data_IF_147898438176
#
_entry.id   IF_147898438176
#
_cell.length_a   1.000
_cell.length_b   1.000
_cell.length_c   1.000
_cell.angle_alpha   90.00
_cell.angle_beta   90.00
_cell.angle_gamma   90.00
#
_symmetry.space_group_name_H-M   'P 1'
#
loop_
_entity.id
_entity.type
_entity.pdbx_description
1 polymer ?
#
# COMPACT_ATOMS: atom_id res chain seq x y z
N UNK A 1 63.19 10.91 -13.40
CA UNK A 1 61.97 9.74 -13.42
C UNK A 1 60.74 10.61 -14.34
N UNK A 2 60.32 9.89 -15.11
CA UNK A 2 59.12 10.97 -15.89
C UNK A 2 58.23 10.84 -15.25
N UNK A 3 57.55 12.03 -14.98
CA UNK A 3 56.19 11.71 -14.30
C UNK A 3 54.86 12.37 -15.21
N UNK A 4 54.45 11.31 -15.66
CA UNK A 4 53.03 10.88 -16.97
C UNK A 4 52.09 11.61 -16.36
N UNK A 5 51.77 12.91 -16.99
CA UNK A 5 50.54 13.81 -16.01
C UNK A 5 49.66 13.47 -17.00
N UNK A 6 48.83 13.02 -15.87
CA UNK A 6 47.44 12.31 -16.38
C UNK A 6 46.73 13.48 -16.43
N UNK A 7 45.98 13.80 -17.50
CA UNK A 7 45.26 15.17 -17.89
C UNK A 7 43.80 14.88 -17.03
N UNK A 8 43.61 15.26 -15.78
CA UNK A 8 42.20 15.41 -15.17
C UNK A 8 41.12 16.50 -16.38
N UNK A 9 40.34 15.31 -16.77
CA UNK A 9 39.27 15.11 -17.65
C UNK A 9 37.98 16.15 -16.44
N UNK A 10 37.61 17.20 -16.15
CA UNK A 10 36.61 17.61 -15.30
C UNK A 10 35.52 17.78 -15.89
N UNK A 11 34.43 17.75 -15.40
CA UNK A 11 32.96 17.50 -15.59
C UNK A 11 32.76 18.99 -15.97
N UNK A 12 31.97 18.61 -16.75
CA UNK A 12 31.16 20.08 -17.54
C UNK A 12 30.37 20.68 -16.91
N UNK A 13 30.15 22.08 -16.78
CA UNK A 13 28.55 22.48 -16.23
C UNK A 13 27.68 22.23 -17.04
N UNK A 14 27.31 21.75 -18.38
CA UNK A 14 26.41 21.02 -19.40
C UNK A 14 25.71 19.62 -18.60
N UNK A 15 27.00 18.79 -18.27
CA UNK A 15 26.70 18.02 -17.44
C UNK A 15 25.76 18.11 -15.95
N UNK A 16 26.32 18.61 -15.54
CA UNK A 16 25.36 18.56 -14.26
C UNK A 16 24.54 19.45 -14.58
N UNK A 17 23.88 20.06 -15.62
CA UNK A 17 22.73 21.35 -16.48
C UNK A 17 21.62 19.80 -16.18
N UNK A 18 21.87 19.19 -17.33
CA UNK A 18 21.19 17.94 -17.52
C UNK A 18 20.84 16.94 -16.74
N UNK A 19 21.72 16.52 -15.80
CA UNK A 19 21.28 15.68 -14.88
C UNK A 19 20.26 16.82 -13.88
N UNK A 20 20.88 17.48 -13.05
CA UNK A 20 19.45 18.60 -12.36
C UNK A 20 18.07 18.73 -12.89
N UNK A 21 18.12 18.33 -14.49
CA UNK A 21 16.65 18.57 -15.26
C UNK A 21 16.29 17.36 -15.23
N UNK A 22 16.78 16.04 -15.15
CA UNK A 22 16.33 14.75 -15.67
C UNK A 22 16.24 15.02 -13.70
N UNK A 23 16.59 14.54 -12.99
CA UNK A 23 16.29 14.33 -11.55
C UNK A 23 15.55 15.17 -10.88
N UNK A 24 14.82 16.70 -11.52
CA UNK A 24 13.66 17.43 -11.40
C UNK A 24 12.56 16.57 -12.18
N UNK A 25 12.40 16.45 -13.24
CA UNK A 25 11.49 15.81 -14.25
C UNK A 25 11.07 14.40 -13.23
N UNK A 26 12.06 13.65 -12.85
CA UNK A 26 11.54 12.47 -12.31
C UNK A 26 10.86 12.70 -10.88
N UNK A 27 11.45 13.86 -9.99
CA UNK A 27 11.01 13.64 -8.82
C UNK A 27 9.74 14.31 -9.05
N UNK A 28 8.90 14.93 -10.18
CA UNK A 28 8.11 15.83 -10.14
C UNK A 28 6.70 14.39 -10.66
N UNK A 29 7.21 13.29 -11.01
CA UNK A 29 6.37 12.04 -11.70
C UNK A 29 6.15 11.16 -10.26
N UNK A 30 6.95 10.99 -9.56
CA UNK A 30 6.77 9.91 -8.48
C UNK A 30 6.20 10.34 -7.26
N UNK A 31 5.87 11.53 -7.01
CA UNK A 31 4.85 12.10 -5.82
C UNK A 31 3.74 12.01 -6.73
N UNK A 32 3.46 12.04 -8.18
CA UNK A 32 1.43 11.63 -8.00
C UNK A 32 1.18 9.94 -8.14
N UNK A 33 2.24 9.41 -8.15
CA UNK A 33 1.91 7.76 -8.12
C UNK A 33 1.57 7.06 -7.10
N UNK A 34 2.35 7.58 -5.98
CA UNK A 34 1.74 7.08 -4.13
C UNK A 34 0.41 7.27 -4.15
N UNK A 35 -0.07 8.69 -4.35
CA UNK A 35 -1.48 9.01 -3.92
C UNK A 35 -2.43 7.98 -4.49
N UNK A 36 -2.59 7.69 -5.83
CA UNK A 36 -3.71 7.25 -6.41
C UNK A 36 -3.54 5.63 -6.29
N UNK A 37 -2.21 4.60 -6.01
CA UNK A 37 -2.07 3.30 -6.04
C UNK A 37 -2.69 3.07 -4.32
N UNK A 38 -2.46 3.83 -3.66
CA UNK A 38 -3.06 3.85 -1.74
C UNK A 38 -4.37 3.60 -1.72
N UNK A 39 -5.25 4.50 -2.57
CA UNK A 39 -6.91 4.91 -2.10
C UNK A 39 -7.33 3.61 -2.77
N UNK A 40 -6.72 3.36 -4.08
CA UNK A 40 -7.13 1.64 -4.80
C UNK A 40 -6.85 0.65 -4.18
N UNK A 41 -6.16 0.38 -3.33
CA UNK A 41 -5.32 -0.83 -2.69
C UNK A 41 -6.04 -0.84 -1.55
N UNK A 42 -6.74 0.02 -0.63
CA UNK A 42 -7.52 0.94 0.65
C UNK A 42 -8.94 0.19 0.21
N UNK A 43 -9.30 0.59 -0.96
CA UNK A 43 -10.61 0.08 -1.13
C UNK A 43 -10.74 -1.41 -1.80
N UNK A 44 -9.87 -1.86 -2.30
CA UNK A 44 -9.52 -3.49 -2.39
C UNK A 44 -9.37 -4.07 -1.15
N UNK A 45 -8.82 -3.71 -0.39
CA UNK A 45 -8.58 -4.49 1.17
C UNK A 45 -9.48 -4.29 2.00
N UNK A 46 -10.57 -3.22 1.67
CA UNK A 46 -12.10 -2.81 2.31
C UNK A 46 -13.30 -4.13 2.07
N UNK A 47 -13.00 -4.35 0.92
CA UNK A 47 -13.65 -4.85 -0.01
C UNK A 47 -13.82 -6.19 0.55
N UNK A 48 -12.43 -6.72 0.39
CA UNK A 48 -11.94 -7.83 0.60
C UNK A 48 -11.83 -8.60 2.09
N UNK A 49 -12.18 -7.93 2.92
CA UNK A 49 -12.42 -8.06 4.36
C UNK A 49 -13.83 -7.84 4.72
N UNK A 50 -14.72 -7.46 4.14
CA UNK A 50 -16.03 -7.35 3.81
C UNK A 50 -16.51 -9.17 3.41
N UNK A 51 -15.94 -9.36 2.03
CA UNK A 51 -15.89 -10.63 1.49
C UNK A 51 -15.95 -11.77 2.84
N UNK A 52 -14.69 -11.36 3.32
CA UNK A 52 -14.49 -12.45 4.55
C UNK A 52 -15.79 -12.47 5.72
N UNK A 53 -15.76 -11.47 6.07
CA UNK A 53 -17.11 -11.45 7.23
C UNK A 53 -18.43 -11.98 6.22
N UNK A 54 -18.95 -11.63 5.15
CA UNK A 54 -20.12 -12.00 4.91
C UNK A 54 -19.97 -13.72 4.60
N UNK A 55 -18.38 -14.14 3.83
CA UNK A 55 -18.74 -15.72 4.24
C UNK A 55 -18.74 -16.43 5.61
N UNK A 56 -18.22 -15.56 6.33
CA UNK A 56 -18.23 -16.21 8.18
C UNK A 56 -19.53 -15.92 8.37
N UNK A 57 -20.37 -14.94 8.17
CA UNK A 57 -21.88 -15.08 8.64
C UNK A 57 -23.04 -16.60 7.53
N UNK A 58 -22.83 -16.26 6.46
CA UNK A 58 -23.24 -17.74 5.68
C UNK A 58 -22.73 -18.92 6.33
N UNK A 59 -21.65 -18.91 6.94
CA UNK A 59 -21.15 -20.29 7.39
C UNK A 59 -22.08 -20.37 8.85
N UNK A 60 -21.90 -19.32 9.41
CA UNK A 60 -22.73 -19.20 11.29
C UNK A 60 -24.29 -19.37 10.82
N UNK A 61 -25.17 -18.77 9.42
CA UNK A 61 -26.39 -18.89 9.47
C UNK A 61 -26.86 -20.31 9.59
N UNK A 62 -25.70 -21.30 8.81
CA UNK A 62 -26.04 -22.50 8.14
C UNK A 62 -25.91 -23.27 9.59
N UNK A 63 -25.68 -22.91 10.74
CA UNK A 63 -25.50 -23.66 12.04
C UNK A 63 -26.11 -23.35 12.84
N UNK A 64 -26.60 -21.63 13.19
CA UNK A 64 -26.69 -21.23 14.37
C UNK A 64 -27.74 -20.63 14.40
N UNK A 65 -28.14 -20.13 13.44
CA UNK A 65 -28.77 -19.05 12.57
C UNK A 65 -28.46 -17.62 12.27
N UNK A 66 -29.24 -16.65 12.36
CA UNK A 66 -28.80 -14.78 11.89
C UNK A 66 -27.61 -14.36 13.05
N UNK A 67 -26.58 -14.39 12.68
CA UNK A 67 -25.36 -13.63 14.08
C UNK A 67 -25.96 -11.98 14.12
N UNK A 68 -26.19 -11.67 15.76
CA UNK A 68 -26.43 -10.63 16.06
C UNK A 68 -25.12 -9.37 15.64
N UNK A 69 -24.53 -9.91 16.15
CA UNK A 69 -22.88 -8.93 15.95
C UNK A 69 -22.00 -9.68 15.07
N UNK A 70 -20.98 -9.04 15.09
CA UNK A 70 -19.65 -9.00 14.01
C UNK A 70 -19.15 -9.82 15.18
N UNK A 71 -19.16 -9.81 16.57
CA UNK A 71 -18.30 -10.37 17.83
C UNK A 71 -18.65 -11.80 17.87
N UNK A 72 -20.00 -11.90 17.50
CA UNK A 72 -20.62 -13.45 17.26
C UNK A 72 -19.58 -14.51 16.67
N UNK A 73 -19.04 -13.61 15.60
CA UNK A 73 -18.04 -15.00 14.57
C UNK A 73 -16.77 -14.52 15.39
N UNK A 74 -16.25 -13.61 15.67
CA UNK A 74 -15.17 -13.86 16.77
C UNK A 74 -15.41 -15.04 17.67
N UNK A 75 -16.03 -14.86 18.24
CA UNK A 75 -16.36 -15.82 19.86
C UNK A 75 -16.71 -16.94 19.53
N UNK A 76 -17.23 -17.37 18.26
CA UNK A 76 -17.44 -18.61 18.19
C UNK A 76 -16.13 -19.35 17.29
N UNK A 77 -14.80 -18.48 17.35
CA UNK A 77 -14.01 -18.94 15.96
C UNK A 77 -13.89 -18.77 15.16
N UNK A 78 -15.55 -18.41 14.19
CA UNK A 78 -15.21 -18.09 12.59
C UNK A 78 -13.97 -17.03 12.54
N UNK A 79 -13.72 -16.11 13.13
CA UNK A 79 -12.99 -14.89 12.70
C UNK A 79 -12.12 -14.75 13.82
N UNK A 80 -10.76 -14.78 13.87
CA UNK A 80 -9.63 -14.55 14.41
C UNK A 80 -9.51 -13.32 15.10
N UNK A 81 -10.44 -11.96 14.38
CA UNK A 81 -10.61 -11.03 14.79
C UNK A 81 -11.96 -10.18 14.05
N UNK A 82 -12.21 -8.79 14.65
CA UNK A 82 -13.26 -8.12 14.19
C UNK A 82 -12.09 -7.65 12.89
N UNK A 83 -12.49 -7.66 11.44
CA UNK A 83 -12.21 -6.66 10.80
C UNK A 83 -11.68 -5.98 10.36
N UNK A 84 -10.74 -5.18 10.62
CA UNK A 84 -9.87 -3.31 10.28
C UNK A 84 -10.16 -3.28 9.35
N UNK A 85 -10.47 -1.77 8.55
CA UNK A 85 -10.21 -0.61 7.45
C UNK A 85 -8.83 -0.85 7.66
N UNK A 86 -8.37 -0.98 6.38
CA UNK A 86 -6.80 -0.07 6.26
C UNK A 86 -6.34 0.49 7.14
N UNK A 87 -7.09 1.66 7.11
CA UNK A 87 -6.88 2.83 8.46
C UNK A 87 -7.31 2.53 9.62
N UNK A 88 -7.07 0.86 10.33
CA UNK A 88 -7.26 0.38 11.35
C UNK A 88 -9.02 0.67 12.28
N UNK A 89 -9.55 1.32 11.45
CA UNK A 89 -11.07 1.47 12.01
C UNK A 89 -11.80 0.40 12.03
N UNK A 90 -12.47 -0.26 13.16
CA UNK A 90 -13.07 -1.42 12.88
C UNK A 90 -14.41 -1.38 11.97
N UNK A 91 -14.68 -2.17 11.42
CA UNK A 91 -16.16 -1.85 10.82
C UNK A 91 -17.16 -2.33 11.54
N UNK A 92 -17.95 -1.60 12.33
CA UNK A 92 -18.95 -1.33 13.53
C UNK A 92 -20.51 -1.66 12.90
#
# INVERSE_FOLDING_TARGET
MNVSNQSQRGFTLIEILIVVVILGILAGIVVGQFQTTTASSNASAAKSSLKVVRSQIELYRYSHGTPTSVDVLVNNGNLASTPVSPEGFQYV
#
